data_IF_504523747072
#
_entry.id   IF_504523747072
#
_cell.length_a   1.000
_cell.length_b   1.000
_cell.length_c   1.000
_cell.angle_alpha   90.00
_cell.angle_beta   90.00
_cell.angle_gamma   90.00
#
_symmetry.space_group_name_H-M   'P 1'
#
loop_
_entity.id
_entity.type
_entity.pdbx_description
1 polymer ?
#
# COMPACT_ATOMS: atom_id res chain seq x y z
N UNK A 1 -20.43 -18.41 -54.16
CA UNK A 1 -20.57 -17.51 -55.14
C UNK A 1 -21.69 -16.52 -54.34
N UNK A 2 -21.63 -15.89 -53.20
CA UNK A 2 -22.64 -14.65 -52.78
C UNK A 2 -21.88 -14.00 -52.79
N UNK A 3 -21.64 -12.32 -53.00
CA UNK A 3 -21.03 -11.48 -52.56
C UNK A 3 -20.69 -10.88 -50.98
N UNK A 4 -19.65 -10.16 -51.21
CA UNK A 4 -19.09 -9.20 -50.51
C UNK A 4 -19.67 -7.87 -50.66
N UNK A 5 -20.04 -7.07 -48.91
CA UNK A 5 -19.72 -6.05 -48.86
C UNK A 5 -20.17 -5.52 -47.36
N UNK A 6 -20.04 -5.35 -46.16
CA UNK A 6 -18.55 -4.38 -46.02
C UNK A 6 -19.27 -3.55 -45.17
N UNK A 7 -18.62 -3.42 -44.31
CA UNK A 7 -18.23 -2.34 -43.10
C UNK A 7 -17.72 -3.24 -41.91
N UNK A 8 -16.71 -2.18 -41.49
CA UNK A 8 -15.42 -2.06 -40.70
C UNK A 8 -16.02 -2.39 -39.67
N UNK A 9 -15.88 -3.35 -38.61
CA UNK A 9 -16.16 -3.61 -37.20
C UNK A 9 -14.52 -3.54 -36.72
N UNK A 10 -13.59 -2.60 -36.64
CA UNK A 10 -12.70 -2.29 -35.83
C UNK A 10 -13.31 -2.02 -34.74
N UNK A 11 -13.15 -3.39 -33.56
CA UNK A 11 -13.18 -3.13 -32.08
C UNK A 11 -12.28 -2.19 -31.94
N UNK A 12 -13.31 -1.13 -31.65
CA UNK A 12 -12.48 0.32 -30.63
C UNK A 12 -12.46 -0.34 -29.30
N UNK A 13 -11.36 -0.79 -28.93
CA UNK A 13 -10.50 -0.88 -27.69
C UNK A 13 -10.17 0.45 -27.47
N UNK A 14 -11.03 0.90 -26.08
CA UNK A 14 -11.08 2.29 -25.87
C UNK A 14 -9.42 2.20 -26.01
N UNK A 15 -9.02 3.63 -26.49
CA UNK A 15 -7.28 4.44 -26.26
C UNK A 15 -6.85 4.13 -25.20
N UNK A 16 -7.44 4.47 -23.85
CA UNK A 16 -6.76 3.89 -22.45
C UNK A 16 -6.80 2.53 -22.69
N UNK A 17 -7.41 1.63 -22.99
CA UNK A 17 -7.05 -0.22 -22.59
C UNK A 17 -5.51 -0.26 -23.33
N UNK A 18 -5.24 0.26 -24.49
CA UNK A 18 -4.09 -0.31 -25.45
C UNK A 18 -2.81 0.51 -25.00
N UNK A 19 -3.24 1.97 -24.42
CA UNK A 19 -1.93 2.68 -23.87
C UNK A 19 -2.12 2.20 -22.37
N UNK A 20 -3.00 1.50 -21.12
CA UNK A 20 -2.39 0.87 -20.42
C UNK A 20 -1.69 -0.50 -20.44
N UNK A 21 -2.19 -0.53 -21.38
CA UNK A 21 -1.45 -2.32 -21.88
C UNK A 21 0.24 -2.19 -22.02
N UNK A 22 0.02 -1.08 -23.16
CA UNK A 22 1.44 -0.66 -23.47
C UNK A 22 2.85 -0.26 -21.64
N UNK A 23 2.02 0.69 -21.31
CA UNK A 23 2.46 1.13 -19.58
C UNK A 23 2.68 -0.26 -19.13
N UNK A 24 2.05 -0.98 -18.92
CA UNK A 24 2.15 -2.59 -18.10
C UNK A 24 3.39 -3.07 -19.37
N UNK A 25 3.40 -3.23 -20.34
CA UNK A 25 4.18 -3.92 -21.10
C UNK A 25 5.83 -3.40 -21.18
N UNK A 26 6.06 -1.68 -20.87
CA UNK A 26 7.09 -1.15 -20.14
C UNK A 26 8.13 -1.65 -19.07
N UNK A 27 6.91 -1.52 -18.30
CA UNK A 27 6.91 -2.29 -16.40
C UNK A 27 7.50 -3.82 -16.47
N UNK A 28 6.80 -4.72 -17.27
CA UNK A 28 6.95 -5.80 -17.63
C UNK A 28 8.13 -6.33 -18.16
N UNK A 29 8.72 -5.54 -19.46
CA UNK A 29 9.72 -5.40 -19.96
C UNK A 29 11.14 -5.47 -19.54
N UNK A 30 11.22 -5.54 -18.35
CA UNK A 30 12.19 -5.50 -17.26
C UNK A 30 13.14 -3.79 -17.39
N UNK A 31 12.07 -2.38 -17.88
CA UNK A 31 12.38 -0.89 -17.62
C UNK A 31 12.54 -0.14 -15.97
N UNK A 32 11.43 -1.05 -15.33
CA UNK A 32 11.36 -0.16 -13.97
C UNK A 32 10.81 -1.28 -13.16
N UNK A 33 12.29 -2.07 -12.31
CA UNK A 33 11.91 -2.80 -11.26
C UNK A 33 11.89 -2.44 -9.89
N UNK A 34 11.81 -1.05 -10.04
CA UNK A 34 11.97 -0.45 -8.43
C UNK A 34 10.41 0.77 -8.57
N UNK A 35 9.81 0.83 -7.78
CA UNK A 35 8.80 1.82 -7.16
C UNK A 35 9.53 3.29 -7.65
N UNK A 36 10.18 3.75 -6.96
CA UNK A 36 11.20 5.15 -6.92
C UNK A 36 11.73 5.21 -8.52
N UNK A 37 12.23 4.93 -9.48
CA UNK A 37 11.70 4.81 -10.86
C UNK A 37 11.06 5.05 -11.44
N UNK A 38 9.38 5.06 -11.16
CA UNK A 38 8.35 4.82 -11.65
C UNK A 38 8.46 6.70 -12.22
N UNK A 39 8.19 7.02 -13.55
CA UNK A 39 8.34 8.17 -13.70
C UNK A 39 7.00 9.17 -13.96
N UNK A 40 5.71 8.36 -13.32
CA UNK A 40 5.01 9.17 -13.04
C UNK A 40 3.45 8.54 -12.28
N UNK A 41 2.86 9.10 -11.24
CA UNK A 41 1.79 8.45 -10.34
C UNK A 41 0.83 7.66 -10.73
N UNK A 42 0.68 8.14 -12.10
CA UNK A 42 -0.20 6.85 -13.00
C UNK A 42 0.15 5.49 -13.20
N UNK A 43 1.47 5.34 -13.14
CA UNK A 43 1.84 4.35 -13.40
C UNK A 43 1.97 3.04 -12.20
N UNK A 44 1.69 4.02 -10.87
CA UNK A 44 1.64 3.09 -10.03
C UNK A 44 0.87 1.61 -10.17
N UNK A 45 0.15 1.99 -10.21
CA UNK A 45 -1.15 0.67 -10.61
C UNK A 45 -0.46 0.03 -11.22
N UNK A 46 0.28 0.10 -12.16
CA UNK A 46 0.83 -0.73 -13.34
C UNK A 46 2.11 -1.57 -12.53
N UNK A 47 2.53 -1.02 -12.01
CA UNK A 47 3.51 -1.71 -11.14
C UNK A 47 3.05 -2.52 -10.27
N UNK A 48 1.98 -2.16 -9.16
CA UNK A 48 0.99 -3.11 -8.30
C UNK A 48 0.43 -4.41 -9.14
N UNK A 49 -0.13 -3.96 -10.25
CA UNK A 49 -0.67 -5.15 -11.18
C UNK A 49 0.63 -6.30 -11.84
N UNK A 50 1.67 -5.68 -11.89
CA UNK A 50 2.93 -6.47 -12.34
C UNK A 50 3.44 -7.61 -11.04
N UNK A 51 3.55 -6.26 -9.96
CA UNK A 51 3.51 -7.32 -9.01
C UNK A 51 2.76 -8.57 -8.42
N UNK A 52 1.47 -8.50 -8.44
CA UNK A 52 0.42 -9.36 -8.50
C UNK A 52 1.04 -10.82 -9.51
N UNK A 53 1.13 -10.17 -10.46
CA UNK A 53 1.41 -11.46 -11.52
C UNK A 53 2.63 -12.06 -10.65
N UNK A 54 3.42 -11.93 -9.77
CA UNK A 54 4.52 -13.04 -9.37
C UNK A 54 3.74 -13.53 -8.73
N UNK A 55 2.50 -13.57 -8.17
CA UNK A 55 2.01 -14.37 -6.88
C UNK A 55 2.02 -15.97 -7.26
N UNK A 56 2.32 -16.41 -8.77
CA UNK A 56 2.06 -17.52 -9.15
C UNK A 56 3.46 -18.06 -8.48
N UNK A 57 4.28 -18.04 -9.52
CA UNK A 57 5.67 -17.93 -8.85
C UNK A 57 5.80 -17.89 -7.57
N UNK A 58 5.61 -17.02 -6.50
CA UNK A 58 5.59 -16.63 -5.23
C UNK A 58 4.70 -17.85 -4.54
N UNK A 59 3.58 -18.57 -4.53
CA UNK A 59 3.08 -19.64 -4.35
C UNK A 59 3.84 -21.01 -4.35
N UNK A 60 4.92 -21.19 -5.94
CA UNK A 60 5.76 -22.07 -5.55
C UNK A 60 6.33 -22.33 -4.97
N UNK A 61 7.31 -21.30 -4.88
CA UNK A 61 8.38 -21.16 -3.64
C UNK A 61 7.77 -21.24 -1.95
N UNK A 62 6.81 -20.99 -1.92
CA UNK A 62 6.29 -20.98 -0.77
C UNK A 62 6.59 -22.75 -0.07
N UNK A 63 5.74 -23.37 -1.24
CA UNK A 63 5.57 -24.80 -0.85
C UNK A 63 6.88 -25.72 -1.24
N UNK A 64 7.75 -25.07 -2.27
CA UNK A 64 9.00 -25.71 -1.93
C UNK A 64 9.67 -25.81 -1.00
N UNK A 65 9.81 -24.56 -0.26
CA UNK A 65 10.61 -24.04 1.01
C UNK A 65 10.02 -24.76 2.13
N UNK A 66 8.79 -25.33 2.20
CA UNK A 66 7.48 -25.55 3.29
C UNK A 66 7.44 -24.72 4.30
N UNK A 67 7.65 -23.67 3.60
CA UNK A 67 7.70 -22.10 4.47
C UNK A 67 6.34 -22.41 6.00
N UNK A 68 7.20 -21.59 7.63
CA UNK A 68 5.62 -21.95 8.11
C UNK A 68 4.98 -20.95 8.44
N UNK A 69 5.75 -19.50 7.88
CA UNK A 69 4.92 -18.35 8.08
C UNK A 69 6.04 -17.37 6.87
N UNK A 70 4.79 -16.14 6.28
CA UNK A 70 5.05 -15.68 5.61
C UNK A 70 5.16 -14.39 6.33
N UNK A 71 6.24 -13.63 5.93
CA UNK A 71 6.79 -11.55 6.19
C UNK A 71 6.45 -11.20 4.76
N UNK A 72 5.68 -10.29 4.52
CA UNK A 72 5.02 -9.57 3.45
C UNK A 72 5.35 -8.12 3.59
N UNK A 73 5.71 -7.37 2.78
CA UNK A 73 5.42 -5.26 2.31
C UNK A 73 3.76 -5.41 2.41
N UNK A 74 3.20 -4.34 2.85
CA UNK A 74 2.17 -4.09 3.32
C UNK A 74 1.37 -3.65 2.00
N UNK A 75 1.93 -3.28 1.19
CA UNK A 75 1.96 -3.22 -0.42
C UNK A 75 1.28 -4.51 -1.30
N UNK A 76 1.60 -5.68 -1.02
CA UNK A 76 1.40 -7.18 -1.75
C UNK A 76 0.32 -7.73 -0.86
N UNK A 77 -0.85 -7.16 -1.43
CA UNK A 77 -2.14 -7.79 -0.59
C UNK A 77 -2.10 -9.59 -1.30
N UNK A 78 -2.41 -9.66 -2.00
CA UNK A 78 -2.14 -11.08 -2.87
C UNK A 78 -1.32 -12.40 -1.74
N UNK A 79 -0.45 -11.34 -1.43
CA UNK A 79 0.39 -12.35 -0.26
C UNK A 79 -0.21 -12.78 0.65
N UNK A 80 -1.80 -12.30 1.50
CA UNK A 80 -2.22 -12.87 2.14
C UNK A 80 -3.27 -14.16 1.50
N UNK A 81 -3.47 -14.16 0.07
CA UNK A 81 -4.20 -15.64 -0.23
C UNK A 81 -2.94 -16.38 -0.52
N UNK A 82 -1.97 -15.96 -0.78
CA UNK A 82 -1.03 -17.03 -0.60
C UNK A 82 -0.69 -17.90 0.46
N UNK A 83 -0.13 -16.93 1.88
CA UNK A 83 -0.40 -17.61 2.87
C UNK A 83 -1.99 -18.20 3.48
N UNK A 84 -2.56 -17.82 2.83
CA UNK A 84 -4.36 -18.60 3.32
C UNK A 84 -4.10 -19.94 2.55
N UNK A 85 -3.56 -20.13 1.23
CA UNK A 85 -3.46 -21.04 0.43
C UNK A 85 -2.77 -22.31 1.29
N UNK A 86 -1.88 -21.67 1.43
CA UNK A 86 -0.96 -23.10 2.65
C UNK A 86 -0.94 -22.97 3.76
N UNK A 87 -1.64 -22.11 4.71
CA UNK A 87 -2.41 -22.10 5.92
C UNK A 87 -1.74 -22.17 7.17
N UNK A 88 -0.85 -20.78 6.26
CA UNK A 88 0.49 -20.49 7.22
C UNK A 88 0.57 -18.93 7.84
N UNK A 89 0.85 -18.62 9.07
CA UNK A 89 0.44 -17.08 9.36
C UNK A 89 1.04 -16.07 8.50
N UNK A 90 0.57 -15.00 8.14
CA UNK A 90 1.17 -13.81 7.37
C UNK A 90 1.15 -12.54 8.61
N UNK A 91 2.71 -12.27 8.46
CA UNK A 91 2.85 -11.25 9.11
C UNK A 91 2.97 -10.12 8.05
N UNK A 92 2.11 -8.83 8.10
CA UNK A 92 2.34 -7.61 7.39
C UNK A 92 3.76 -6.53 8.18
N UNK A 93 4.75 -6.32 7.58
CA UNK A 93 5.70 -5.13 7.93
C UNK A 93 5.51 -3.49 6.71
N UNK A 94 5.01 -3.09 7.80
CA UNK A 94 4.71 -1.91 6.90
C UNK A 94 6.16 -0.98 6.65
N UNK A 95 7.08 -1.00 7.75
CA UNK A 95 8.54 -0.08 7.16
C UNK A 95 8.27 1.13 7.74
N UNK A 96 7.47 1.41 8.93
CA UNK A 96 6.77 2.49 9.57
C UNK A 96 6.76 2.39 11.12
N UNK A 97 6.65 3.81 11.63
CA UNK A 97 6.62 4.00 13.26
C UNK A 97 4.67 3.78 13.38
N UNK A 98 4.58 4.05 14.34
CA UNK A 98 3.39 3.52 14.69
C UNK A 98 2.34 5.09 14.79
N UNK A 99 3.03 5.87 15.33
CA UNK A 99 2.86 7.43 15.04
C UNK A 99 2.36 7.71 14.06
N UNK A 100 3.41 7.47 12.75
CA UNK A 100 2.51 7.87 11.34
C UNK A 100 1.35 7.03 10.88
N UNK A 101 1.33 6.19 11.03
CA UNK A 101 -0.16 5.06 10.83
C UNK A 101 -0.99 5.68 11.89
N UNK A 102 -0.97 6.09 13.05
CA UNK A 102 -2.02 6.64 13.69
C UNK A 102 -2.45 7.91 13.21
N UNK A 103 -1.48 8.96 12.71
CA UNK A 103 -1.78 10.02 12.28
C UNK A 103 -2.41 10.27 10.59
N UNK A 104 -2.19 9.40 9.69
CA UNK A 104 -2.67 8.91 8.44
C UNK A 104 -3.88 8.28 8.62
N UNK A 105 -3.59 7.07 9.25
CA UNK A 105 -5.27 6.46 9.78
C UNK A 105 -6.49 8.12 9.91
N UNK A 106 -6.51 8.61 11.24
CA UNK A 106 -6.73 10.00 11.62
C UNK A 106 -7.27 10.71 10.52
N UNK A 107 -5.85 11.32 10.14
CA UNK A 107 -6.47 11.93 8.73
C UNK A 107 -7.10 11.51 7.23
N UNK A 108 -7.23 10.13 7.48
CA UNK A 108 -8.06 9.73 5.96
C UNK A 108 -9.29 9.60 6.95
N UNK A 109 -9.82 9.42 7.96
CA UNK A 109 -11.12 8.89 8.68
C UNK A 109 -11.96 10.52 8.73
N UNK A 110 -11.45 11.20 9.45
CA UNK A 110 -11.81 12.65 10.04
C UNK A 110 -11.67 13.86 8.60
N UNK A 111 -10.57 13.81 7.62
CA UNK A 111 -10.43 14.85 6.96
C UNK A 111 -10.40 16.37 7.15
N UNK A 112 -9.75 16.62 7.91
CA UNK A 112 -9.61 18.08 8.74
C UNK A 112 -9.19 19.44 7.75
N UNK A 113 -8.54 18.71 6.74
CA UNK A 113 -7.49 20.04 5.60
C UNK A 113 -8.62 20.14 4.81
N UNK A 114 -10.13 19.66 4.77
CA UNK A 114 -11.14 19.81 3.96
C UNK A 114 -11.83 21.17 4.91
N UNK A 115 -11.29 21.58 5.91
CA UNK A 115 -12.11 22.27 6.46
C UNK A 115 -11.41 23.67 6.81
N UNK A 116 -10.09 23.99 6.20
CA UNK A 116 -9.41 24.88 6.08
C UNK A 116 -9.33 25.88 4.60
N UNK A 117 -8.85 27.04 4.48
CA UNK A 117 -8.89 28.05 3.75
C UNK A 117 -7.91 27.90 2.96
N UNK A 118 -6.91 27.69 3.19
CA UNK A 118 -5.45 27.64 2.57
C UNK A 118 -4.83 26.39 2.35
N UNK A 119 -3.86 26.07 1.99
CA UNK A 119 -2.90 24.84 1.79
C UNK A 119 -1.55 25.31 3.02
N UNK A 120 -1.89 26.11 3.41
CA UNK A 120 -0.46 26.85 4.66
C UNK A 120 -1.73 26.85 5.78
N UNK A 121 -3.17 26.73 5.70
CA UNK A 121 -3.95 27.29 7.26
C UNK A 121 -3.11 25.76 7.76
N UNK A 122 -3.30 26.08 9.70
CA UNK A 122 -3.03 24.88 10.44
C UNK A 122 -4.16 23.64 10.73
N UNK A 123 -4.34 23.08 10.88
CA UNK A 123 -5.37 22.13 11.53
C UNK A 123 -4.56 21.20 12.61
N UNK A 124 -5.23 20.92 13.70
CA UNK A 124 -5.02 19.96 14.38
C UNK A 124 -5.27 18.30 13.91
N UNK A 125 -4.96 17.70 13.65
CA UNK A 125 -5.10 15.78 13.75
C UNK A 125 -5.93 15.42 14.66
N UNK A 126 -7.51 15.16 14.35
CA UNK A 126 -8.08 15.56 15.61
C UNK A 126 -7.62 13.17 16.13
N UNK A 127 -8.25 13.24 17.25
CA UNK A 127 -8.61 11.72 17.88
C UNK A 127 -7.15 11.50 17.91
N UNK A 128 -6.06 11.85 18.50
CA UNK A 128 -4.21 11.77 18.70
C UNK A 128 -4.39 11.74 20.16
N UNK A 129 -3.29 10.98 21.08
CA UNK A 129 -2.94 11.50 22.25
C UNK A 129 -2.56 12.66 22.25
N UNK A 130 -1.40 12.98 21.53
CA UNK A 130 -0.96 14.28 21.29
C UNK A 130 -1.29 15.72 20.17
N UNK A 131 -1.09 16.55 20.65
CA UNK A 131 -1.86 17.49 19.43
C UNK A 131 -0.57 17.57 18.37
N UNK A 132 -1.23 17.16 17.25
CA UNK A 132 -0.76 17.16 16.24
C UNK A 132 -0.48 17.98 14.98
N UNK A 133 -0.07 19.43 15.21
CA UNK A 133 -0.40 20.40 13.61
C UNK A 133 -0.19 20.24 12.17
N UNK A 134 -0.47 20.05 11.57
CA UNK A 134 -0.34 20.06 9.80
C UNK A 134 -0.78 20.73 9.56
N UNK A 135 -0.33 21.27 8.33
CA UNK A 135 -1.05 22.04 7.12
C UNK A 135 -0.74 20.91 5.86
N UNK A 136 -2.09 21.49 5.03
CA UNK A 136 -2.03 20.50 3.60
C UNK A 136 -1.01 20.26 2.92
N UNK A 137 -0.15 20.96 2.81
CA UNK A 137 1.57 21.00 1.96
C UNK A 137 2.23 19.76 2.52
N UNK A 138 1.96 19.77 3.81
CA UNK A 138 2.40 18.77 4.92
C UNK A 138 1.97 17.31 4.53
N UNK A 139 0.88 16.87 3.76
CA UNK A 139 0.21 15.96 3.69
C UNK A 139 0.58 15.33 2.41
N UNK A 140 0.89 13.81 2.70
CA UNK A 140 1.25 12.93 1.57
C UNK A 140 -0.03 12.84 0.53
N UNK A 141 0.42 12.78 -1.27
CA UNK A 141 -0.57 12.56 -1.89
C UNK A 141 -1.53 11.17 -1.41
N UNK A 142 -0.88 10.39 -0.98
CA UNK A 142 -2.13 9.29 -0.38
C UNK A 142 -3.05 10.26 0.39
N UNK A 143 -2.52 11.03 0.90
CA UNK A 143 -3.84 11.33 2.35
C UNK A 143 -4.50 12.19 1.37
N UNK A 144 -4.49 13.07 0.68
CA UNK A 144 -5.57 13.71 0.11
C UNK A 144 -6.19 12.96 -1.73
N UNK A 145 -5.96 11.47 -1.66
CA UNK A 145 -6.76 10.74 -2.48
C UNK A 145 -8.33 10.59 -2.32
N UNK A 146 -8.93 11.06 -3.47
CA UNK A 146 -10.38 10.68 -3.49
C UNK A 146 -10.93 9.84 -3.57
N UNK A 147 -12.14 9.21 -2.73
CA UNK A 147 -12.74 8.06 -2.72
C UNK A 147 -13.57 7.43 -3.82
N UNK A 148 -13.09 7.86 -5.32
CA UNK A 148 -13.67 8.03 -6.36
C UNK A 148 -12.29 7.32 -7.72
N UNK A 149 -10.87 7.51 -6.98
CA UNK A 149 -10.06 7.02 -7.65
C UNK A 149 -9.56 5.50 -7.85
N UNK A 150 -9.13 5.18 -8.64
CA UNK A 150 -8.30 4.30 -9.08
C UNK A 150 -7.48 3.50 -7.89
N UNK A 151 -6.57 4.60 -7.21
CA UNK A 151 -5.48 4.52 -6.61
C UNK A 151 -5.98 4.75 -4.94
N UNK A 152 -7.51 4.85 -4.41
CA UNK A 152 -8.08 4.67 -3.51
C UNK A 152 -8.65 3.07 -3.58
N UNK A 153 -9.05 2.85 -4.56
CA UNK A 153 -9.30 1.40 -4.46
C UNK A 153 -8.65 0.58 -4.06
N UNK A 154 -7.13 0.77 -5.02
CA UNK A 154 -6.00 -0.05 -4.60
C UNK A 154 -5.41 -0.43 -2.75
N UNK A 155 -5.26 1.09 -2.66
CA UNK A 155 -5.16 1.52 -0.88
C UNK A 155 -6.74 0.94 0.29
N UNK A 156 -7.58 1.01 -0.60
CA UNK A 156 -8.67 0.56 0.02
C UNK A 156 -8.68 -1.50 -0.33
N UNK A 157 -8.02 -2.08 -1.00
CA UNK A 157 -8.13 -3.45 -0.89
C UNK A 157 -6.73 -4.04 -0.18
N UNK A 158 -5.55 -3.09 -0.11
CA UNK A 158 -4.22 -3.29 0.67
C UNK A 158 -4.61 -3.37 2.52
N UNK A 159 -5.48 -2.11 2.81
CA UNK A 159 -5.73 -2.19 3.82
C UNK A 159 -6.72 -3.17 4.51
N UNK A 160 -7.51 -3.97 3.34
CA UNK A 160 -8.49 -5.18 4.20
C UNK A 160 -7.78 -5.97 4.03
N UNK A 161 -6.81 -6.45 2.85
CA UNK A 161 -6.10 -7.36 3.05
C UNK A 161 -5.19 -7.84 3.92
N UNK A 162 -4.43 -6.54 4.44
CA UNK A 162 -3.66 -6.30 5.80
C UNK A 162 -4.19 -6.94 6.84
N UNK A 163 -6.10 -6.15 7.43
CA UNK A 163 -6.38 -6.82 7.86
C UNK A 163 -6.76 -8.12 8.56
N UNK A 164 -6.82 -9.25 7.36
CA UNK A 164 -6.90 -10.61 7.40
C UNK A 164 -5.69 -11.60 7.86
N UNK A 165 -4.31 -10.24 7.74
CA UNK A 165 -3.27 -11.16 8.42
C UNK A 165 -3.33 -11.33 9.69
N UNK A 166 -2.00 -12.20 10.44
CA UNK A 166 -1.81 -13.02 11.47
C UNK A 166 -1.36 -11.44 12.37
N UNK A 167 -0.93 -10.65 11.72
CA UNK A 167 -0.41 -9.68 12.56
C UNK A 167 0.80 -8.76 12.02
N UNK A 168 1.39 -7.70 12.51
CA UNK A 168 2.32 -6.80 11.92
C UNK A 168 3.58 -6.59 12.95
N UNK A 169 4.45 -6.17 11.89
CA UNK A 169 5.98 -5.52 12.50
C UNK A 169 5.96 -4.58 11.89
N UNK A 170 6.46 -3.94 13.38
CA UNK A 170 6.84 -2.59 13.11
C UNK A 170 8.37 -2.34 13.25
N UNK A 171 8.95 -1.37 12.56
CA UNK A 171 10.13 -0.74 12.77
C UNK A 171 10.82 0.39 13.36
N UNK A 172 10.08 -0.20 14.34
CA UNK A 172 10.23 0.78 15.89
C UNK A 172 10.12 0.55 17.27
N UNK A 173 10.43 0.14 18.51
CA UNK A 173 10.29 0.42 19.70
C UNK A 173 9.24 0.72 20.37
N UNK A 174 8.82 -0.02 21.75
CA UNK A 174 8.20 0.62 22.61
C UNK A 174 8.04 1.77 23.37
N UNK A 175 9.21 1.89 23.87
CA UNK A 175 9.91 3.00 24.67
C UNK A 175 9.92 4.48 24.07
N UNK A 176 9.35 4.30 22.24
CA UNK A 176 9.64 5.53 21.41
C UNK A 176 8.47 6.26 21.32
N UNK A 177 7.33 5.32 21.63
CA UNK A 177 6.47 5.68 21.19
C UNK A 177 4.63 5.16 21.97
N UNK A 178 5.09 4.68 23.11
CA UNK A 178 3.58 3.75 23.64
C UNK A 178 2.78 4.26 23.41
N UNK A 179 1.84 5.51 23.80
CA UNK A 179 1.04 5.96 23.74
C UNK A 179 0.10 5.98 21.84
N UNK A 180 0.65 5.75 21.15
CA UNK A 180 0.64 5.12 19.65
C UNK A 180 0.53 3.93 19.85
N UNK A 181 1.22 2.71 20.10
CA UNK A 181 1.48 1.16 20.46
C UNK A 181 -0.20 1.16 20.76
N UNK A 182 0.01 1.76 21.71
CA UNK A 182 -1.70 1.13 22.68
C UNK A 182 -2.69 1.95 21.99
N UNK A 183 -2.61 3.21 21.52
CA UNK A 183 -3.76 3.68 20.14
C UNK A 183 -3.89 2.75 19.17
N UNK A 184 -2.69 2.08 18.63
CA UNK A 184 -2.72 1.57 17.38
C UNK A 184 -3.60 -0.32 17.50
N UNK A 185 -3.03 -0.79 19.02
CA UNK A 185 -3.43 -2.24 19.73
C UNK A 185 -4.93 -1.36 19.91
N UNK A 186 -5.43 -0.35 20.82
CA UNK A 186 -6.95 -0.85 20.98
C UNK A 186 -8.23 -0.41 19.95
N UNK A 187 -7.90 0.46 18.56
CA UNK A 187 -8.31 0.33 17.70
C UNK A 187 -8.20 -0.95 17.08
N UNK A 188 -7.41 -1.44 16.70
CA UNK A 188 -7.21 -2.56 15.19
C UNK A 188 -7.63 -4.04 15.93
N UNK A 189 -7.33 -3.79 17.16
CA UNK A 189 -7.35 -5.68 18.53
C UNK A 189 -6.25 -6.90 17.28
N UNK A 190 -5.37 -5.78 16.94
CA UNK A 190 -4.03 -6.90 16.14
C UNK A 190 -3.32 -6.95 16.91
N UNK A 191 -2.55 -8.38 16.71
CA UNK A 191 -1.12 -8.53 17.28
C UNK A 191 0.00 -8.19 16.79
N UNK A 192 0.75 -7.15 17.53
CA UNK A 192 1.44 -6.11 16.44
C UNK A 192 3.01 -6.62 17.74
N UNK A 193 4.30 -6.27 16.92
CA UNK A 193 5.96 -6.59 17.07
C UNK A 193 6.29 -5.15 16.55
N UNK A 194 6.98 -4.90 17.84
CA UNK A 194 7.71 -3.18 17.25
C UNK A 194 9.49 -4.56 17.89
N UNK A 195 9.88 -4.18 16.65
CA UNK A 195 11.15 -5.02 16.46
C UNK A 195 12.18 -4.21 15.56
N UNK A 196 12.18 -3.39 16.01
CA UNK A 196 13.04 -2.02 15.75
C UNK A 196 14.05 -1.46 16.65
N UNK A 197 14.69 -0.35 16.33
CA UNK A 197 15.47 0.11 14.97
C UNK A 197 16.05 -1.15 14.36
N UNK A 198 15.70 -1.82 13.08
CA UNK A 198 16.58 -2.57 12.52
C UNK A 198 17.90 -2.21 11.74
N UNK A 199 17.98 -1.19 11.20
CA UNK A 199 19.23 -0.68 11.12
C UNK A 199 20.19 -0.67 12.31
N UNK A 200 21.52 -1.04 12.19
CA UNK A 200 22.36 -0.60 13.59
C UNK A 200 22.96 0.78 13.38
N UNK A 201 23.17 1.29 14.43
CA UNK A 201 24.10 2.44 14.66
C UNK A 201 25.46 2.48 14.14
N UNK A 202 25.74 2.93 12.95
CA UNK A 202 27.04 2.96 12.54
C UNK A 202 27.75 3.90 13.43
N UNK A 203 28.53 3.49 14.33
CA UNK A 203 29.67 3.59 14.98
C UNK A 203 30.31 4.48 14.35
N UNK A 204 30.55 5.82 14.23
CA UNK A 204 31.43 6.69 13.48
C UNK A 204 33.26 6.06 13.83
N UNK A 205 34.21 5.47 12.77
CA UNK A 205 35.22 5.24 13.11
C UNK A 205 35.70 6.81 12.75
#
# INVERSE_FOLDING_TARGET
MVKLSGENGVAQQSSSSVADNLKSEVILKGRCERLDFIPSPDLVNNFFKVTAMMQEQFKQLVEEWHSNCLVSDMLFPWTTDTAAKFNIPRLVFHGTCFFALCVAESIRHHKPFKNVSSNSEIFVVPNLSHQIKLTTMQLSPFDLIEEETIIFQIFHEVREANLKSYGVFFNSFYELELDYVERYTNVLSRKIWAIGPLLPVQQGH
#
